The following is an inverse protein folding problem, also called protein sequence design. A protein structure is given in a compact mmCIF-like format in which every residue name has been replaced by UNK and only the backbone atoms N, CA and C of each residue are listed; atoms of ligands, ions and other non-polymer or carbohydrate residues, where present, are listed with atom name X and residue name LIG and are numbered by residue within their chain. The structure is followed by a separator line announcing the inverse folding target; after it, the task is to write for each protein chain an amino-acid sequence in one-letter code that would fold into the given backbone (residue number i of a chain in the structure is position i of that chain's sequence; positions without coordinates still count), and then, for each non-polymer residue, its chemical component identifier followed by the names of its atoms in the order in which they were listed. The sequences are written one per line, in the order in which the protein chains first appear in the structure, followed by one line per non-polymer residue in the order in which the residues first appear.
data_IF_062649530985
#
_entry.id   IF_062649530985
#
_cell.length_a   1.000
_cell.length_b   1.000
_cell.length_c   1.000
_cell.angle_alpha   90.00
_cell.angle_beta   90.00
_cell.angle_gamma   90.00
#
_symmetry.space_group_name_H-M   'P 1'
#
loop_
_entity.id
_entity.type
_entity.pdbx_description
1 polymer ?
#
# COMPACT_ATOMS: atom_id res chain seq x y z
N UNK A 1 -25.18 -1.74 3.61
CA UNK A 1 -23.55 -1.72 3.24
C UNK A 1 -23.00 -0.20 3.89
N UNK A 2 -23.21 -0.70 5.42
CA UNK A 2 -22.91 0.87 6.44
C UNK A 2 -21.21 1.07 6.27
N UNK A 3 -21.26 1.88 5.65
CA UNK A 3 -19.76 2.52 6.01
C UNK A 3 -19.42 2.43 7.69
N UNK A 4 -17.90 1.99 7.32
CA UNK A 4 -17.51 1.63 9.26
C UNK A 4 -16.91 3.01 9.35
N UNK A 5 -17.62 3.50 10.91
CA UNK A 5 -17.42 4.85 11.33
C UNK A 5 -15.84 5.30 10.96
N UNK A 6 -15.43 5.91 10.36
CA UNK A 6 -13.70 6.82 10.89
C UNK A 6 -13.39 6.43 12.25
N UNK A 7 -13.22 5.54 12.82
CA UNK A 7 -12.56 5.78 14.06
C UNK A 7 -11.70 6.73 14.55
N UNK A 8 -11.37 8.43 14.47
CA UNK A 8 -9.93 9.26 14.53
C UNK A 8 -9.38 8.73 15.53
N UNK A 9 -9.32 8.16 16.60
CA UNK A 9 -8.62 7.58 17.12
C UNK A 9 -7.72 7.11 17.25
N UNK A 10 -7.79 5.71 16.53
CA UNK A 10 -7.16 4.77 16.06
C UNK A 10 -6.56 5.75 14.78
N UNK A 11 -6.97 6.42 13.74
CA UNK A 11 -6.35 6.43 12.52
C UNK A 11 -5.27 7.27 13.39
N UNK A 12 -5.04 8.26 14.00
CA UNK A 12 -3.83 9.47 15.03
C UNK A 12 -2.85 8.51 15.53
N UNK A 13 -3.45 7.50 16.36
CA UNK A 13 -2.69 6.51 16.67
C UNK A 13 -1.33 5.28 15.49
N UNK A 14 -2.35 5.45 14.45
CA UNK A 14 -1.66 4.41 13.45
C UNK A 14 -0.54 5.63 12.58
N UNK A 15 -0.95 7.04 12.48
CA UNK A 15 -0.22 7.83 11.62
C UNK A 15 0.90 8.40 12.59
N UNK A 16 1.09 8.52 14.18
CA UNK A 16 2.02 8.42 15.22
C UNK A 16 2.71 7.06 14.34
N UNK A 17 2.33 6.32 14.78
CA UNK A 17 3.15 4.72 14.59
C UNK A 17 4.18 4.80 12.95
N UNK A 18 3.21 5.27 12.01
CA UNK A 18 4.06 5.29 10.48
C UNK A 18 4.96 6.29 10.43
N UNK A 19 4.89 7.45 10.92
CA UNK A 19 5.86 8.26 11.23
C UNK A 19 7.57 8.06 12.37
N UNK A 20 7.21 7.50 13.75
CA UNK A 20 8.49 7.15 14.24
C UNK A 20 8.97 5.73 13.48
N UNK A 21 8.30 5.05 12.74
CA UNK A 21 8.85 4.04 11.87
C UNK A 21 9.35 4.63 10.92
N UNK A 22 9.46 5.98 10.05
CA UNK A 22 10.15 6.47 8.77
C UNK A 22 11.27 7.26 9.74
N UNK A 23 10.93 7.67 11.06
CA UNK A 23 12.35 8.31 11.50
C UNK A 23 13.50 7.49 12.02
N UNK A 24 12.96 6.03 12.13
CA UNK A 24 13.51 4.94 12.80
C UNK A 24 14.41 4.03 11.24
N UNK A 25 14.30 4.66 9.65
CA UNK A 25 14.36 4.05 8.59
C UNK A 25 13.63 2.45 8.64
N UNK A 26 12.61 2.48 9.40
CA UNK A 26 11.89 0.80 9.16
C UNK A 26 11.24 0.79 8.24
N UNK A 27 11.38 0.65 6.82
CA UNK A 27 10.71 0.84 5.49
C UNK A 27 9.39 -0.13 5.53
N UNK A 28 9.36 -1.31 6.50
CA UNK A 28 8.68 -2.46 5.84
C UNK A 28 7.80 -2.04 7.09
N UNK A 29 7.60 -1.72 8.29
CA UNK A 29 6.98 -1.19 9.11
C UNK A 29 6.13 -0.10 8.82
N UNK A 30 6.99 0.93 8.32
CA UNK A 30 6.39 2.56 8.01
C UNK A 30 5.48 1.81 7.06
N UNK A 31 5.51 1.03 6.01
CA UNK A 31 4.80 0.85 4.61
C UNK A 31 3.55 0.06 5.22
N UNK A 32 3.48 -0.90 6.42
CA UNK A 32 2.84 -1.49 7.11
C UNK A 32 1.51 -0.80 7.76
N UNK A 33 1.59 0.49 8.77
CA UNK A 33 1.19 1.63 9.49
C UNK A 33 0.48 2.60 8.10
N UNK A 34 1.59 2.49 7.12
CA UNK A 34 0.92 3.74 6.68
C UNK A 34 -0.90 2.69 5.59
N UNK A 35 -0.42 1.34 5.27
CA UNK A 35 -1.99 0.52 4.36
C UNK A 35 -2.55 0.88 5.93
N UNK A 36 -2.35 0.77 6.97
CA UNK A 36 -3.38 0.76 8.49
C UNK A 36 -3.88 2.19 8.30
N UNK A 37 -3.19 2.76 7.93
CA UNK A 37 -3.92 4.40 8.26
C UNK A 37 -4.98 4.74 7.13
N UNK A 38 -4.67 3.91 6.14
CA UNK A 38 -5.46 4.61 4.99
C UNK A 38 -6.72 3.73 4.92
N UNK A 39 -6.62 2.33 5.43
CA UNK A 39 -7.66 1.91 6.08
C UNK A 39 -8.75 1.92 7.42
N UNK A 40 -8.24 2.76 7.98
CA UNK A 40 -8.43 3.60 8.76
C UNK A 40 -9.50 4.93 8.43
N UNK A 41 -8.91 5.47 7.56
CA UNK A 41 -10.39 6.18 6.74
C UNK A 41 -10.74 6.13 5.73
N UNK A 42 -11.19 4.63 5.70
CA UNK A 42 -11.86 3.86 4.99
C UNK A 42 -11.72 4.37 3.25
N UNK A 43 -10.05 4.53 3.24
CA UNK A 43 -9.20 4.20 1.92
C UNK A 43 -8.50 3.46 1.57
N UNK A 44 -8.31 2.85 0.31
CA UNK A 44 -8.23 1.73 0.09
C UNK A 44 -6.58 2.00 -0.69
N UNK A 45 -5.48 1.65 0.69
CA UNK A 45 -3.98 2.55 0.21
C UNK A 45 -3.49 1.51 -1.22
N UNK A 46 -2.67 1.89 -1.87
CA UNK A 46 -2.30 1.49 -3.10
C UNK A 46 -2.06 -0.11 -2.53
N UNK A 47 -2.94 -0.88 -3.52
CA UNK A 47 -2.45 -2.28 -3.55
C UNK A 47 -1.21 -2.82 -3.86
N UNK A 48 -0.80 -3.85 -3.08
CA UNK A 48 0.56 -3.96 -2.79
C UNK A 48 1.07 -4.32 -4.74
N UNK A 49 1.46 -4.01 -5.43
CA UNK A 49 1.62 -4.35 -6.65
C UNK A 49 1.92 -6.00 -6.83
N UNK A 50 0.29 -6.32 -7.25
CA UNK A 50 0.87 -8.13 -7.67
C UNK A 50 2.21 -7.78 -8.76
N UNK A 51 3.45 -9.12 -8.23
CA UNK A 51 4.30 -9.16 -8.40
C UNK A 51 4.85 -8.82 -9.62
N UNK A 52 3.71 -8.53 -10.57
CA UNK A 52 3.73 -8.53 -12.27
C UNK A 52 3.10 -7.10 -12.87
N UNK A 53 3.26 -6.45 -12.11
CA UNK A 53 3.81 -5.01 -12.99
C UNK A 53 5.43 -4.02 -12.49
N UNK A 54 6.27 -4.79 -12.78
CA UNK A 54 7.23 -4.32 -13.32
C UNK A 54 6.91 -3.20 -14.13
N UNK A 55 7.00 -1.70 -13.77
CA UNK A 55 6.96 -0.86 -14.35
C UNK A 55 8.28 -0.94 -15.33
N UNK A 56 7.76 -0.86 -16.55
CA UNK A 56 8.75 -0.99 -17.65
C UNK A 56 8.91 -2.24 -18.24
N UNK A 57 8.99 -3.34 -17.85
CA UNK A 57 9.24 -4.87 -18.73
C UNK A 57 7.95 -5.15 -19.44
N UNK A 58 8.15 -5.39 -20.70
CA UNK A 58 6.83 -6.18 -21.40
C UNK A 58 6.39 -7.54 -20.91
N UNK A 59 5.64 -8.15 -20.48
CA UNK A 59 5.36 -9.01 -20.24
C UNK A 59 5.67 -10.25 -21.46
N UNK A 60 6.26 -10.76 -20.67
CA UNK A 60 6.65 -12.44 -21.88
C UNK A 60 6.18 -12.78 -22.95
N UNK A 61 5.09 -13.03 -22.11
CA UNK A 61 3.36 -13.44 -23.06
C UNK A 61 3.25 -12.05 -24.29
N UNK A 62 3.78 -10.83 -24.22
CA UNK A 62 3.64 -9.85 -25.44
C UNK A 62 5.36 -9.69 -26.04
N UNK A 63 6.26 -10.40 -25.44
CA UNK A 63 7.47 -11.17 -26.30
C UNK A 63 6.87 -11.91 -27.41
N UNK A 64 6.87 -13.01 -27.05
CA UNK A 64 5.90 -14.34 -27.70
C UNK A 64 5.48 -14.08 -28.74
N UNK A 65 3.84 -12.92 -28.82
CA UNK A 65 3.40 -12.76 -29.90
C UNK A 65 4.39 -11.82 -30.84
N UNK A 66 5.11 -11.07 -30.53
CA UNK A 66 6.06 -10.34 -31.22
C UNK A 66 6.92 -10.98 -32.38
N UNK A 67 7.22 -12.49 -32.10
CA UNK A 67 8.26 -13.22 -32.59
C UNK A 67 7.71 -14.28 -33.44
N UNK A 68 5.97 -14.03 -33.82
CA UNK A 68 5.73 -15.10 -35.11
C UNK A 68 4.75 -13.68 -36.14
#
# INVERSE_FOLDING_TARGET
MTAAAVNKDFAVLVGKAFLKELDAGRVDSAIAFGRAFLLSLGMRGPEEPDTHHVAGRPRASDLAAAMN
#
